data_IF_825362688243
#
_entry.id   IF_825362688243
#
_cell.length_a   1.000
_cell.length_b   1.000
_cell.length_c   1.000
_cell.angle_alpha   90.00
_cell.angle_beta   90.00
_cell.angle_gamma   90.00
#
_symmetry.space_group_name_H-M   'P 1'
#
loop_
_entity.id
_entity.type
_entity.pdbx_description
1 polymer ?
#
# COMPACT_ATOMS: atom_id res chain seq x y z
N UNK A 1 -19.95 -1.91 4.26
CA UNK A 1 -20.41 -0.77 5.81
C UNK A 1 -19.59 0.17 5.83
N UNK A 2 -20.00 1.97 5.83
CA UNK A 2 -19.01 3.14 5.96
C UNK A 2 -18.26 3.02 6.83
N UNK A 3 -17.88 2.01 7.32
CA UNK A 3 -16.73 1.96 8.44
C UNK A 3 -14.97 1.35 7.47
N UNK A 4 -15.81 0.52 6.64
CA UNK A 4 -14.85 -0.25 5.48
C UNK A 4 -14.62 0.37 3.82
N UNK A 5 -15.18 1.54 3.91
CA UNK A 5 -14.86 2.69 3.20
C UNK A 5 -13.81 3.48 3.71
N UNK A 6 -14.25 3.95 4.53
CA UNK A 6 -13.19 4.92 5.47
C UNK A 6 -11.96 3.92 5.81
N UNK A 7 -11.36 2.91 6.40
CA UNK A 7 -10.62 2.06 6.48
C UNK A 7 -9.98 1.98 5.52
N UNK A 8 -10.67 1.26 4.10
CA UNK A 8 -9.98 1.31 2.86
C UNK A 8 -8.91 2.53 2.59
N UNK A 9 -10.09 3.99 2.10
CA UNK A 9 -8.96 5.35 2.26
C UNK A 9 -8.56 5.52 2.96
N UNK A 10 -8.11 5.42 4.48
CA UNK A 10 -6.86 5.11 5.61
C UNK A 10 -5.41 4.23 5.01
N UNK A 11 -6.07 3.38 4.70
CA UNK A 11 -5.03 2.13 4.42
C UNK A 11 -4.45 2.87 3.20
N UNK A 12 -5.53 3.15 2.09
CA UNK A 12 -5.01 3.66 0.94
C UNK A 12 -3.81 4.84 0.98
N UNK A 13 -4.39 5.57 1.69
CA UNK A 13 -3.51 6.65 1.78
C UNK A 13 -1.83 6.41 2.41
N UNK A 14 -2.08 5.78 3.75
CA UNK A 14 -0.93 5.30 4.44
C UNK A 14 0.20 4.20 3.88
N UNK A 15 -0.72 3.37 2.70
CA UNK A 15 0.10 2.79 1.92
C UNK A 15 1.09 3.62 0.51
N UNK A 16 0.34 4.76 0.30
CA UNK A 16 0.74 6.14 -0.50
C UNK A 16 2.04 6.29 -0.01
N UNK A 17 1.44 6.99 1.14
CA UNK A 17 2.87 7.73 1.90
C UNK A 17 4.25 7.06 2.09
N UNK A 18 3.93 5.78 2.08
CA UNK A 18 5.29 4.90 1.98
C UNK A 18 5.98 4.26 0.48
N UNK A 19 4.98 4.37 -0.03
CA UNK A 19 5.07 3.82 -1.25
C UNK A 19 6.01 5.14 -2.72
N UNK A 20 5.54 6.52 -2.05
CA UNK A 20 5.80 7.40 -2.84
C UNK A 20 7.49 7.86 -2.70
N UNK A 21 8.48 7.27 -1.54
CA UNK A 21 9.41 7.17 -1.48
C UNK A 21 9.73 6.36 -2.85
N UNK A 22 9.80 5.22 -3.35
CA UNK A 22 10.07 4.27 -4.60
C UNK A 22 9.68 5.08 -5.78
N UNK A 23 8.60 5.84 -6.04
CA UNK A 23 7.57 6.44 -7.15
C UNK A 23 6.58 5.05 -7.29
N UNK A 24 6.15 4.76 -6.49
CA UNK A 24 5.12 3.92 -6.48
C UNK A 24 4.00 3.83 -5.88
N UNK A 25 2.75 3.82 -6.45
CA UNK A 25 1.20 3.96 -6.13
C UNK A 25 0.53 2.96 -6.29
N UNK A 26 -1.12 2.91 -5.36
CA UNK A 26 -1.94 1.84 -5.39
C UNK A 26 -3.24 3.38 -5.45
N UNK A 27 -4.28 2.80 -6.10
CA UNK A 27 -5.52 2.93 -6.74
C UNK A 27 -6.70 2.66 -5.75
N UNK A 28 -6.21 1.02 -5.34
CA UNK A 28 -7.54 0.37 -5.56
C UNK A 28 -6.51 -0.84 -4.25
N UNK A 29 -7.04 -0.61 -2.79
CA UNK A 29 -6.03 -1.50 -1.77
C UNK A 29 -6.17 -3.17 -1.75
N UNK A 30 -7.69 -3.55 -2.36
CA UNK A 30 -7.48 -5.12 -2.67
C UNK A 30 -7.38 -5.40 -4.13
N UNK A 31 -7.17 -4.42 -5.12
CA UNK A 31 -6.60 -5.12 -6.60
C UNK A 31 -5.41 -5.11 -6.54
N UNK A 32 -4.62 -3.93 -6.00
CA UNK A 32 -3.14 -3.56 -6.31
C UNK A 32 -2.32 -4.17 -5.58
N UNK A 33 -2.71 -5.11 -3.97
CA UNK A 33 -1.87 -5.33 -2.85
C UNK A 33 -1.71 -7.11 -3.54
N UNK A 34 -3.11 -7.85 -4.56
CA UNK A 34 -3.15 -8.71 -4.24
C UNK A 34 -2.46 -9.98 -4.97
N UNK A 35 -1.42 -9.75 -6.09
CA UNK A 35 -0.78 -10.25 -6.49
C UNK A 35 0.83 -10.08 -5.81
N UNK A 36 0.84 -9.83 -4.65
CA UNK A 36 2.13 -9.42 -3.40
C UNK A 36 3.21 -8.85 -4.27
N UNK A 37 3.22 -8.01 -5.47
CA UNK A 37 4.31 -7.18 -6.04
C UNK A 37 4.46 -6.05 -4.88
N UNK A 38 2.95 -5.25 -4.84
CA UNK A 38 2.70 -4.06 -3.85
C UNK A 38 3.19 -4.19 -2.87
N UNK A 39 2.93 -5.37 -2.11
CA UNK A 39 3.05 -5.58 -0.80
C UNK A 39 4.28 -5.97 -0.23
N UNK A 40 5.15 -6.41 -1.31
CA UNK A 40 7.29 -6.89 -1.20
C UNK A 40 7.36 -5.28 -1.12
N UNK A 41 7.01 -4.25 -1.90
CA UNK A 41 7.72 -3.21 -2.14
C UNK A 41 7.29 -2.29 -0.62
N UNK A 42 6.27 -2.47 -0.61
CA UNK A 42 5.88 -1.62 1.32
C UNK A 42 6.58 -2.25 2.09
N UNK A 43 6.99 -3.59 2.45
CA UNK A 43 7.32 -4.37 3.48
C UNK A 43 9.12 -3.51 3.12
N UNK A 44 9.56 -3.74 1.95
CA UNK A 44 11.00 -3.08 2.08
C UNK A 44 11.04 -1.85 2.06
N UNK A 45 10.27 -0.73 1.95
CA UNK A 45 10.41 0.45 2.32
C UNK A 45 10.06 0.69 4.07
N UNK A 46 9.25 -0.37 4.46
CA UNK A 46 9.02 -0.64 6.03
C UNK A 46 10.49 -0.78 6.55
N UNK A 47 10.73 -2.05 6.14
CA UNK A 47 12.24 -2.38 6.80
C UNK A 47 13.18 -1.76 6.50
N UNK A 48 13.02 -1.09 5.33
CA UNK A 48 14.56 -0.58 5.00
C UNK A 48 15.55 -1.60 4.46
N UNK A 49 15.09 -2.86 4.15
CA UNK A 49 15.63 -3.69 3.85
C UNK A 49 15.25 -4.41 2.08
N UNK A 50 16.29 -4.92 0.99
CA UNK A 50 15.56 -5.36 -0.26
C UNK A 50 15.09 -6.46 0.19
N UNK A 51 14.25 -7.39 -0.42
CA UNK A 51 13.21 -8.48 -0.42
C UNK A 51 13.70 -9.25 -1.70
#
# INVERSE_FOLDING_TARGET
DEREVVQKKTFTKWVNSHLARVSCRITDLYKDLRDGRMLIKLLEVLSGEML
#
